data_IF_781531584586
#
_entry.id   IF_781531584586
#
_cell.length_a   1.000
_cell.length_b   1.000
_cell.length_c   1.000
_cell.angle_alpha   90.00
_cell.angle_beta   90.00
_cell.angle_gamma   90.00
#
_symmetry.space_group_name_H-M   'P 1'
#
loop_
_entity.id
_entity.type
_entity.pdbx_description
1 polymer ?
#
# COMPACT_ATOMS: atom_id res chain seq x y z
N UNK A 1 21.09 15.08 -7.62
CA UNK A 1 19.74 14.48 -6.81
C UNK A 1 20.80 13.97 -6.00
N UNK A 2 22.61 13.30 -5.71
CA UNK A 2 23.00 13.20 -4.34
C UNK A 2 23.32 14.23 -3.72
N UNK A 3 23.62 15.31 -3.98
CA UNK A 3 23.47 16.91 -3.89
C UNK A 3 22.46 17.59 -3.09
N UNK A 4 21.01 17.04 -3.50
CA UNK A 4 19.92 17.67 -2.46
C UNK A 4 19.85 16.43 -1.33
N UNK A 5 20.55 15.60 -1.26
CA UNK A 5 20.18 14.10 -0.18
C UNK A 5 21.86 14.70 0.42
N UNK A 6 22.52 15.60 0.25
CA UNK A 6 23.71 15.83 0.94
C UNK A 6 23.37 17.27 1.63
N UNK A 7 22.66 17.95 0.79
CA UNK A 7 21.91 19.58 1.53
C UNK A 7 21.15 19.35 2.53
N UNK A 8 19.72 18.51 2.48
CA UNK A 8 18.96 18.02 3.34
C UNK A 8 20.22 17.48 4.72
N UNK A 9 21.04 16.62 4.74
CA UNK A 9 21.45 15.73 5.91
C UNK A 9 22.26 17.04 6.46
N UNK A 10 23.17 17.82 5.98
CA UNK A 10 23.66 19.05 6.27
C UNK A 10 22.68 19.68 7.47
N UNK A 11 21.21 20.24 6.53
CA UNK A 11 20.40 21.07 7.13
C UNK A 11 19.96 20.32 8.26
N UNK A 12 19.36 18.85 8.44
CA UNK A 12 18.81 18.10 9.79
C UNK A 12 20.30 18.08 10.45
N UNK A 13 21.66 17.88 10.29
CA UNK A 13 22.19 18.21 11.43
C UNK A 13 22.61 19.31 11.84
N UNK A 14 22.17 20.48 11.29
CA UNK A 14 22.08 21.53 11.48
C UNK A 14 20.89 22.26 12.65
N UNK A 15 20.12 21.37 12.79
CA UNK A 15 18.62 21.54 13.29
C UNK A 15 18.98 20.77 14.63
N UNK A 16 18.96 21.36 15.62
CA UNK A 16 19.20 21.16 17.19
C UNK A 16 17.38 20.20 17.05
N UNK A 17 16.35 21.24 16.71
CA UNK A 17 15.08 20.89 17.11
C UNK A 17 14.92 19.11 16.41
N UNK A 18 15.30 19.37 14.89
CA UNK A 18 15.23 17.89 14.02
C UNK A 18 15.44 16.92 15.48
N UNK A 19 17.17 17.15 15.08
CA UNK A 19 17.57 16.11 15.93
C UNK A 19 17.51 15.78 17.42
N UNK A 20 16.90 16.54 18.58
CA UNK A 20 16.33 16.14 19.47
C UNK A 20 15.08 15.45 19.36
N UNK A 21 14.25 15.65 18.11
CA UNK A 21 12.91 14.79 17.95
C UNK A 21 13.33 13.51 17.21
N UNK A 22 14.42 13.21 16.48
CA UNK A 22 15.00 12.34 16.09
C UNK A 22 15.32 11.36 17.56
N UNK A 23 15.80 11.97 18.30
CA UNK A 23 16.30 11.56 19.55
C UNK A 23 15.18 10.62 19.97
N UNK A 24 14.03 11.43 20.45
CA UNK A 24 12.93 11.62 21.23
C UNK A 24 12.21 10.06 20.79
N UNK A 25 11.81 10.26 19.51
CA UNK A 25 11.40 9.20 18.45
C UNK A 25 12.40 7.63 18.71
N UNK A 26 13.77 7.55 18.53
CA UNK A 26 14.26 6.52 18.35
C UNK A 26 14.27 5.53 20.27
N UNK A 27 14.49 7.12 21.66
CA UNK A 27 13.97 6.02 22.02
C UNK A 27 13.02 5.67 22.80
N UNK A 28 11.58 6.30 22.29
CA UNK A 28 10.06 5.48 21.96
C UNK A 28 10.36 3.92 21.36
N UNK A 29 11.76 3.81 20.69
CA UNK A 29 11.81 2.56 20.14
C UNK A 29 11.73 2.46 18.92
N UNK A 30 11.04 3.46 18.31
CA UNK A 30 10.89 3.65 16.89
C UNK A 30 11.92 3.36 15.66
N UNK A 31 11.73 2.44 14.78
CA UNK A 31 12.67 2.35 14.13
C UNK A 31 12.02 3.83 12.56
N UNK A 32 13.09 4.46 12.21
CA UNK A 32 12.47 5.70 11.36
C UNK A 32 13.34 5.55 9.96
N UNK A 33 12.76 5.70 8.97
CA UNK A 33 12.80 5.81 7.38
C UNK A 33 12.24 6.87 7.07
N UNK A 34 13.32 7.56 5.75
CA UNK A 34 12.53 8.93 5.03
C UNK A 34 12.61 8.41 3.77
N UNK A 35 11.71 8.37 2.70
CA UNK A 35 11.84 8.37 1.04
C UNK A 35 11.73 9.43 0.48
N UNK A 36 12.20 9.93 -0.52
CA UNK A 36 12.37 11.09 -1.35
C UNK A 36 11.92 10.99 -2.58
N UNK A 37 10.97 11.09 -3.20
CA UNK A 37 10.85 11.08 -4.43
C UNK A 37 10.92 12.76 -5.17
N UNK A 38 11.60 12.73 -6.59
CA UNK A 38 11.52 13.98 -6.77
C UNK A 38 11.44 14.00 -8.54
N UNK A 39 9.80 13.80 -8.50
CA UNK A 39 9.51 14.46 -10.63
C UNK A 39 9.79 15.32 -10.92
N UNK A 40 10.83 15.48 -11.84
CA UNK A 40 11.29 16.95 -12.76
C UNK A 40 10.13 17.26 -13.74
N UNK A 41 9.56 18.32 -12.99
CA UNK A 41 8.43 19.23 -13.80
C UNK A 41 8.25 19.39 -14.94
N UNK A 42 7.93 18.62 -15.59
CA UNK A 42 7.96 18.44 -17.62
C UNK A 42 6.76 17.98 -17.97
N UNK A 43 5.99 16.95 -17.20
CA UNK A 43 4.85 16.57 -17.81
C UNK A 43 3.97 16.23 -16.31
N UNK A 44 2.68 17.10 -16.17
CA UNK A 44 1.73 16.39 -15.52
C UNK A 44 0.71 15.56 -15.37
N UNK A 45 1.32 14.48 -15.54
CA UNK A 45 0.79 12.96 -15.23
C UNK A 45 1.37 12.61 -13.58
N UNK A 46 -0.41 12.78 -13.45
CA UNK A 46 -0.45 12.64 -11.88
C UNK A 46 -0.01 10.76 -12.04
N UNK A 47 0.78 10.25 -12.05
CA UNK A 47 1.31 9.01 -11.47
C UNK A 47 1.58 8.92 -9.55
N UNK A 48 0.17 8.44 -9.74
CA UNK A 48 0.20 7.67 -7.67
C UNK A 48 1.27 7.32 -7.59
N UNK A 49 1.95 7.67 -5.98
CA UNK A 49 3.14 6.74 -5.52
C UNK A 49 2.28 5.38 -5.20
N UNK A 50 3.51 4.44 -5.66
CA UNK A 50 2.87 3.27 -4.94
C UNK A 50 3.02 3.20 -3.54
N UNK A 51 1.86 3.59 -2.96
CA UNK A 51 1.37 3.26 -1.38
C UNK A 51 1.21 1.64 -1.05
N UNK A 52 2.20 1.87 0.24
CA UNK A 52 2.19 0.40 0.47
C UNK A 52 0.92 -0.23 0.90
N UNK A 53 0.86 -1.62 -0.36
CA UNK A 53 -0.40 -2.51 -0.66
C UNK A 53 -1.49 -2.92 0.38
N UNK A 54 -2.24 -2.25 0.47
CA UNK A 54 -3.30 -3.19 1.93
C UNK A 54 -4.54 -3.01 0.87
N UNK A 55 -5.61 -3.92 1.53
CA UNK A 55 -7.53 -4.02 1.35
C UNK A 55 -8.92 -3.22 0.61
N UNK A 56 -9.09 -4.70 0.68
CA UNK A 56 -9.73 -4.55 -0.64
C UNK A 56 -11.59 -4.68 -0.57
N UNK A 57 -12.71 -4.26 -1.83
CA UNK A 57 -12.74 -5.73 -2.90
C UNK A 57 -13.89 -4.74 -3.69
N UNK A 58 -13.72 -4.85 -4.99
CA UNK A 58 -15.17 -4.98 -6.39
C UNK A 58 -15.72 -3.50 -6.17
N UNK A 59 -16.64 -3.77 -7.40
CA UNK A 59 -16.15 -4.42 -8.66
C UNK A 59 -17.03 -3.61 -9.68
N UNK A 60 -17.12 -3.65 -10.69
CA UNK A 60 -17.49 -3.35 -12.03
C UNK A 60 -17.26 -2.15 -12.43
N UNK A 61 -16.46 -1.21 -13.40
CA UNK A 61 -16.37 0.12 -13.57
C UNK A 61 -15.37 0.96 -13.01
N UNK A 62 -14.54 1.84 -13.68
CA UNK A 62 -13.89 2.31 -12.80
C UNK A 62 -13.51 3.55 -12.47
N UNK A 63 -14.06 3.32 -10.60
CA UNK A 63 -14.73 4.51 -10.30
C UNK A 63 -14.73 4.29 -8.30
N UNK A 64 -13.72 3.83 -7.37
CA UNK A 64 -12.65 4.28 -6.59
C UNK A 64 -11.16 4.00 -6.61
N UNK A 65 -10.64 4.63 -6.02
CA UNK A 65 -8.99 4.78 -5.55
C UNK A 65 -9.20 4.36 -4.28
N UNK A 66 -8.90 3.54 -3.82
CA UNK A 66 -8.42 2.85 -2.45
C UNK A 66 -9.24 2.24 -1.43
N UNK A 67 -9.50 1.26 -2.10
CA UNK A 67 -10.55 -0.37 -2.03
C UNK A 67 -9.68 -1.70 -2.04
N UNK A 68 -9.57 -1.76 -1.10
CA UNK A 68 -7.54 -2.26 -1.10
C UNK A 68 -7.02 -3.78 -1.83
N UNK A 69 -7.84 -3.63 -2.96
CA UNK A 69 -7.21 -4.82 -3.74
C UNK A 69 -7.09 -6.48 -3.59
N UNK A 70 -7.89 -7.26 -3.19
CA UNK A 70 -7.83 -8.80 -2.62
C UNK A 70 -7.43 -10.13 -3.95
N UNK A 71 -6.72 -10.65 -3.73
CA UNK A 71 -6.14 -11.90 -4.57
C UNK A 71 -6.22 -13.22 -4.32
N UNK A 72 -6.69 -13.93 -4.82
CA UNK A 72 -6.45 -15.13 -4.20
C UNK A 72 -5.27 -16.41 -5.29
N UNK A 73 -4.26 -16.39 -4.67
CA UNK A 73 -3.16 -17.41 -5.03
C UNK A 73 -3.31 -18.97 -5.45
N UNK A 74 -2.30 -19.34 -5.55
CA UNK A 74 -2.01 -21.04 -5.88
C UNK A 74 -2.21 -21.97 -4.58
N UNK A 75 -1.97 -20.92 -3.74
CA UNK A 75 -1.69 -22.03 -2.73
C UNK A 75 -3.49 -21.50 -1.76
N UNK A 76 -4.07 -20.86 -1.73
CA UNK A 76 -4.92 -20.28 -1.44
C UNK A 76 -5.95 -21.32 -2.42
N UNK A 77 -5.93 -21.12 -3.80
CA UNK A 77 -6.49 -22.37 -4.54
C UNK A 77 -6.61 -23.49 -3.93
N UNK A 78 -5.22 -24.66 -3.43
CA UNK A 78 -5.01 -25.78 -2.75
C UNK A 78 -6.14 -25.57 -1.64
N UNK A 79 -5.69 -24.59 -0.70
CA UNK A 79 -6.87 -24.77 0.58
C UNK A 79 -7.44 -24.78 1.00
N UNK A 80 -8.55 -23.59 -0.41
CA UNK A 80 -10.10 -23.60 -0.29
C UNK A 80 -10.37 -24.82 -1.03
N UNK A 81 -9.93 -25.56 -2.02
CA UNK A 81 -10.48 -26.98 -2.66
C UNK A 81 -10.42 -28.26 -1.61
N UNK A 82 -9.27 -27.90 -0.59
CA UNK A 82 -9.17 -28.90 0.74
C UNK A 82 -10.27 -29.08 1.68
N UNK A 83 -11.28 -27.47 1.99
CA UNK A 83 -12.04 -27.32 2.51
C UNK A 83 -13.19 -27.69 1.94
N UNK A 84 -13.44 -28.08 0.96
CA UNK A 84 -14.30 -28.25 -0.49
C UNK A 84 -14.95 -26.72 -1.11
N UNK A 85 -14.21 -25.68 -1.25
CA UNK A 85 -14.55 -24.35 -1.35
C UNK A 85 -13.97 -24.27 -2.93
N UNK A 86 -14.66 -24.52 -3.51
CA UNK A 86 -14.26 -23.74 -5.36
C UNK A 86 -14.34 -22.62 -5.79
N UNK A 87 -13.61 -21.52 -5.68
CA UNK A 87 -13.62 -20.40 -6.02
C UNK A 87 -14.24 -20.16 -7.60
N UNK A 88 -13.68 -21.00 -8.70
CA UNK A 88 -13.77 -21.65 -9.71
C UNK A 88 -14.94 -22.06 -9.99
N UNK A 89 -15.71 -22.53 -9.23
CA UNK A 89 -17.32 -23.30 -9.65
C UNK A 89 -17.74 -22.28 -9.44
N UNK A 90 -18.69 -21.70 -10.61
CA UNK A 90 -19.91 -21.39 -10.71
C UNK A 90 -20.84 -21.75 -10.26
N UNK A 91 -21.30 -20.57 -8.83
CA UNK A 91 -22.01 -20.88 -8.23
C UNK A 91 -23.85 -20.96 -8.78
N UNK A 92 -24.24 -21.81 -8.12
CA UNK A 92 -25.88 -22.31 -9.03
C UNK A 92 -26.42 -21.83 -7.87
N UNK A 93 -26.80 -20.73 -8.15
CA UNK A 93 -28.33 -19.80 -8.00
C UNK A 93 -29.41 -20.78 -7.25
N UNK A 94 -29.55 -20.89 -6.49
CA UNK A 94 -30.77 -21.71 -5.66
C UNK A 94 -32.25 -20.81 -5.49
N UNK A 95 -32.58 -21.57 -6.80
CA UNK A 95 -33.81 -20.86 -6.91
C UNK A 95 -34.78 -21.08 -5.58
N UNK A 96 -35.37 -20.06 -4.67
CA UNK A 96 -36.03 -19.76 -4.18
C UNK A 96 -37.60 -20.71 -4.47
N UNK A 97 -38.18 -21.75 -4.34
CA UNK A 97 -39.22 -22.15 -4.71
C UNK A 97 -40.17 -21.03 -3.96
N UNK A 98 -40.94 -20.23 -4.17
CA UNK A 98 -41.78 -19.24 -3.49
C UNK A 98 -43.11 -20.64 -2.90
N UNK A 99 -43.10 -20.08 -1.83
CA UNK A 99 -44.74 -20.82 -0.89
C UNK A 99 -45.61 -19.81 -1.25
#
# INVERSE_FOLDING_TARGET
>A
MQDLGRALTSAMAESSEVSDTLRRLRSSGYALYLSLDCKRGGEVRQEPLPVAATSGVSAANASSSGEPNFQINGDDLRFLRSIGIDPTRRCRTRRRRGA
#
